data_IF_152561764407
#
_entry.id   IF_152561764407
#
_cell.length_a   1.000
_cell.length_b   1.000
_cell.length_c   1.000
_cell.angle_alpha   90.00
_cell.angle_beta   90.00
_cell.angle_gamma   90.00
#
_symmetry.space_group_name_H-M   'P 1'
#
loop_
_entity.id
_entity.type
_entity.pdbx_description
1 polymer ?
#
# COMPACT_ATOMS: atom_id res chain seq x y z
N UNK A 1 3.06 -11.91 -27.84
CA UNK A 1 2.75 -12.18 -26.41
C UNK A 1 3.72 -12.67 -25.68
N UNK A 2 3.77 -11.70 -24.33
CA UNK A 2 4.75 -12.12 -23.30
C UNK A 2 4.90 -13.86 -23.12
N UNK A 3 5.68 -14.56 -23.59
CA UNK A 3 6.12 -15.89 -23.00
C UNK A 3 5.83 -15.84 -21.29
N UNK A 4 5.90 -15.49 -20.14
CA UNK A 4 5.50 -14.97 -18.99
C UNK A 4 4.02 -14.38 -18.48
N UNK A 5 3.21 -14.36 -19.35
CA UNK A 5 1.85 -13.82 -18.72
C UNK A 5 0.87 -14.92 -18.20
N UNK A 6 0.81 -15.26 -17.05
CA UNK A 6 -0.20 -16.34 -16.89
C UNK A 6 -1.54 -15.22 -16.57
N UNK A 7 -2.61 -16.41 -17.33
CA UNK A 7 -3.72 -16.11 -17.01
C UNK A 7 -5.20 -16.87 -16.62
N UNK A 8 -5.57 -17.05 -16.17
CA UNK A 8 -6.82 -17.83 -15.56
C UNK A 8 -8.05 -17.49 -16.43
N UNK A 9 -8.47 -18.78 -16.41
CA UNK A 9 -9.91 -18.84 -17.25
C UNK A 9 -11.07 -18.58 -16.08
N UNK A 10 -12.50 -18.96 -16.50
CA UNK A 10 -13.18 -18.78 -15.65
C UNK A 10 -13.84 -19.79 -14.85
N UNK A 11 -13.14 -21.03 -15.85
CA UNK A 11 -14.13 -22.03 -15.17
C UNK A 11 -13.21 -22.77 -14.73
N UNK A 12 -11.49 -22.37 -14.55
CA UNK A 12 -10.15 -23.31 -13.92
C UNK A 12 -10.31 -22.73 -12.20
N UNK A 13 -11.05 -21.23 -11.93
CA UNK A 13 -11.26 -20.97 -10.71
C UNK A 13 -11.96 -21.92 -9.86
N UNK A 14 -12.85 -22.41 -9.97
CA UNK A 14 -13.78 -23.81 -9.13
C UNK A 14 -12.50 -25.27 -9.31
N UNK A 15 -11.77 -25.31 -9.97
CA UNK A 15 -10.75 -26.24 -10.03
C UNK A 15 -10.20 -26.29 -9.01
N UNK A 16 -9.41 -25.03 -8.47
CA UNK A 16 -7.91 -25.21 -7.63
C UNK A 16 -8.87 -25.26 -6.24
N UNK A 17 -7.65 -25.71 -5.21
CA UNK A 17 -8.40 -25.50 -3.70
C UNK A 17 -8.22 -24.06 -3.40
N UNK A 18 -8.74 -23.55 -2.95
CA UNK A 18 -8.31 -21.74 -2.51
C UNK A 18 -8.89 -21.86 -0.92
N UNK A 19 -8.10 -21.14 -0.37
CA UNK A 19 -8.17 -20.62 1.36
C UNK A 19 -8.37 -19.58 1.65
N UNK A 20 -9.85 -19.14 2.24
CA UNK A 20 -10.37 -18.21 2.40
C UNK A 20 -9.01 -17.57 3.58
N UNK A 21 -9.05 -16.05 3.55
CA UNK A 21 -7.97 -14.96 4.21
C UNK A 21 -8.72 -13.84 4.73
N UNK A 22 -10.02 -14.51 5.19
CA UNK A 22 -10.88 -13.27 5.68
C UNK A 22 -11.39 -13.84 6.99
N UNK A 23 -11.12 -12.60 8.31
CA UNK A 23 -11.90 -12.98 9.73
C UNK A 23 -12.85 -13.43 9.62
N UNK A 24 -13.77 -14.40 9.89
CA UNK A 24 -15.13 -14.55 10.13
C UNK A 24 -16.12 -13.47 10.19
N UNK A 25 -15.78 -12.70 11.56
CA UNK A 25 -16.64 -11.46 11.64
C UNK A 25 -16.65 -10.31 10.69
N UNK A 26 -16.09 -10.84 9.52
CA UNK A 26 -15.94 -9.80 8.33
C UNK A 26 -16.57 -10.33 7.28
N UNK A 27 -16.97 -11.49 7.65
CA UNK A 27 -17.35 -11.98 6.00
C UNK A 27 -18.56 -11.29 5.97
N UNK A 28 -19.92 -10.63 6.87
CA UNK A 28 -20.63 -10.15 6.66
C UNK A 28 -20.52 -9.00 5.80
N UNK A 29 -19.47 -8.55 5.51
CA UNK A 29 -19.14 -6.90 4.76
C UNK A 29 -18.88 -7.56 3.62
N UNK A 30 -18.78 -8.24 2.64
CA UNK A 30 -18.95 -9.24 1.24
C UNK A 30 -17.68 -9.37 0.72
N UNK A 31 -16.61 -8.15 1.81
CA UNK A 31 -15.16 -8.81 0.69
C UNK A 31 -14.87 -9.87 0.78
N UNK A 32 -14.07 -10.87 -0.02
CA UNK A 32 -13.64 -11.90 -0.39
C UNK A 32 -12.35 -12.00 -0.87
N UNK A 33 -11.16 -12.23 0.03
CA UNK A 33 -9.72 -12.81 -0.27
C UNK A 33 -9.59 -14.34 -0.31
N UNK A 34 -9.67 -14.65 -1.46
CA UNK A 34 -9.13 -15.76 -1.65
C UNK A 34 -7.30 -16.15 -1.75
N UNK A 35 -6.59 -17.23 -1.19
CA UNK A 35 -5.43 -17.84 -1.91
C UNK A 35 -5.65 -19.20 -2.19
N UNK A 36 -4.54 -19.23 -3.38
CA UNK A 36 -4.70 -20.69 -4.33
C UNK A 36 -2.94 -20.74 -5.17
N UNK A 37 -2.90 -21.75 -4.93
CA UNK A 37 -1.39 -21.81 -5.84
C UNK A 37 -1.67 -22.84 -6.93
N UNK A 38 -1.16 -22.30 -7.86
CA UNK A 38 -0.31 -23.09 -9.72
C UNK A 38 0.67 -23.32 -10.11
N UNK A 39 1.19 -24.45 -10.36
CA UNK A 39 2.90 -24.95 -10.38
C UNK A 39 3.55 -24.63 -9.11
N UNK A 40 3.46 -24.40 -8.23
CA UNK A 40 4.31 -23.62 -6.98
C UNK A 40 4.30 -22.46 -6.90
N UNK A 41 3.54 -21.59 -7.27
CA UNK A 41 3.49 -19.95 -7.43
C UNK A 41 2.18 -19.83 -6.82
N UNK A 42 1.94 -19.24 -5.84
CA UNK A 42 0.83 -18.21 -4.76
C UNK A 42 -0.03 -17.06 -5.61
N UNK A 43 -1.46 -17.37 -5.59
CA UNK A 43 -2.01 -16.43 -6.32
C UNK A 43 -2.96 -15.96 -5.21
N UNK A 44 -3.86 -14.87 -4.92
CA UNK A 44 -4.85 -14.11 -4.69
C UNK A 44 -6.02 -13.82 -5.65
N UNK A 45 -7.06 -14.06 -5.00
CA UNK A 45 -8.47 -14.26 -6.01
C UNK A 45 -9.14 -12.62 -4.74
N UNK A 46 -9.51 -11.71 -5.22
CA UNK A 46 -10.09 -10.47 -4.20
C UNK A 46 -10.83 -10.30 -5.28
N UNK A 47 -12.38 -10.54 -4.31
CA UNK A 47 -13.36 -9.95 -5.26
C UNK A 47 -14.81 -9.48 -3.86
N UNK A 48 -15.63 -8.41 -4.23
CA UNK A 48 -16.75 -7.63 -3.35
C UNK A 48 -18.08 -8.37 -3.79
N UNK A 49 -18.57 -9.13 -2.67
CA UNK A 49 -19.90 -9.87 -2.70
C UNK A 49 -20.90 -8.48 -2.47
N UNK A 50 -22.19 -9.14 -2.72
CA UNK A 50 -23.32 -8.20 -2.65
C UNK A 50 -22.86 -8.08 -0.75
N UNK A 51 -23.13 -6.20 -0.08
CA UNK A 51 -22.83 -6.21 1.18
C UNK A 51 -23.98 -4.46 1.18
N UNK A 52 -23.99 -4.49 2.41
CA UNK A 52 -25.17 -3.45 2.76
C UNK A 52 -23.79 -1.89 3.03
N UNK A 53 -22.44 -2.34 3.39
CA UNK A 53 -21.36 -1.60 3.31
C UNK A 53 -20.79 -0.89 2.34
N UNK A 54 -21.40 0.38 1.92
CA UNK A 54 -21.07 0.80 0.98
C UNK A 54 -19.46 1.83 0.96
N UNK A 55 -18.84 1.94 2.03
CA UNK A 55 -16.99 2.27 1.65
C UNK A 55 -16.40 1.05 1.68
N UNK A 56 -17.21 -0.54 1.75
CA UNK A 56 -16.20 -1.28 0.88
C UNK A 56 -16.59 -1.29 -0.31
N UNK A 57 -17.67 -1.41 -0.72
CA UNK A 57 -17.95 -1.25 -2.06
C UNK A 57 -16.79 -0.73 -3.04
N UNK A 58 -17.20 0.98 -2.64
CA UNK A 58 -16.63 1.92 -3.07
C UNK A 58 -15.10 1.68 -3.16
N UNK A 59 -14.36 0.58 -2.16
CA UNK A 59 -12.87 0.64 -1.97
C UNK A 59 -12.79 0.15 -2.78
N UNK A 60 -13.49 -1.26 -3.01
CA UNK A 60 -12.82 -1.88 -4.32
C UNK A 60 -13.10 -1.24 -5.51
N UNK A 61 -14.22 -0.75 -5.99
CA UNK A 61 -14.74 -0.27 -7.00
C UNK A 61 -13.30 1.35 -7.45
N UNK A 62 -12.84 1.63 -6.25
CA UNK A 62 -11.48 2.74 -6.54
C UNK A 62 -10.31 1.73 -7.10
N UNK A 63 -10.04 0.59 -6.78
CA UNK A 63 -9.21 -0.02 -6.56
C UNK A 63 -9.07 -0.93 -8.43
N UNK A 64 -10.36 -1.22 -8.79
CA UNK A 64 -10.83 -1.80 -9.74
C UNK A 64 -10.21 -0.53 -10.69
N UNK A 65 -10.76 0.55 -10.86
CA UNK A 65 -11.06 1.44 -11.52
C UNK A 65 -9.39 2.27 -11.83
N UNK A 66 -8.45 2.49 -10.58
CA UNK A 66 -7.45 2.36 -10.81
C UNK A 66 -6.60 1.26 -11.84
N UNK A 67 -7.00 0.02 -11.19
CA UNK A 67 -5.76 -1.23 -12.53
C UNK A 67 -6.36 -1.39 -13.61
N UNK A 68 -7.67 -0.46 -13.96
CA UNK A 68 -8.18 -0.65 -15.32
C UNK A 68 -7.92 0.53 -15.48
N UNK A 69 -7.35 1.88 -15.14
CA UNK A 69 -6.58 2.87 -15.37
C UNK A 69 -5.29 2.37 -16.16
N UNK A 70 -4.70 1.92 -14.75
CA UNK A 70 -3.39 1.21 -15.40
C UNK A 70 -2.68 0.43 -16.16
N UNK A 71 -3.91 -0.32 -16.62
CA UNK A 71 -3.56 -1.35 -17.49
C UNK A 71 -4.30 -1.25 -19.12
N UNK A 72 -4.75 0.07 -19.19
CA UNK A 72 -5.46 1.10 -20.53
C UNK A 72 -3.86 1.63 -20.97
N UNK A 73 -2.88 2.20 -20.25
CA UNK A 73 -1.71 3.08 -20.66
C UNK A 73 -0.52 2.03 -21.48
N UNK A 74 0.12 2.61 -22.20
CA UNK A 74 1.03 2.37 -23.46
C UNK A 74 2.31 1.66 -22.89
N UNK A 75 2.14 1.85 -21.46
CA UNK A 75 3.22 1.04 -20.88
C UNK A 75 2.97 1.00 -19.65
N UNK A 76 2.44 -0.86 -18.89
CA UNK A 76 2.30 -0.67 -17.94
C UNK A 76 3.35 0.13 -16.77
N UNK A 77 2.81 0.36 -15.33
CA UNK A 77 3.67 1.18 -14.37
C UNK A 77 4.67 -0.09 -14.24
N UNK A 78 6.26 0.36 -13.39
CA UNK A 78 6.92 -1.10 -13.32
C UNK A 78 6.80 -1.47 -11.68
N UNK A 79 5.92 -0.45 -10.87
CA UNK A 79 5.72 -0.57 -9.90
C UNK A 79 3.98 -1.94 -9.42
N UNK A 80 3.75 -1.96 -10.14
CA UNK A 80 2.29 -2.46 -10.49
C UNK A 80 2.89 -4.00 -10.55
N UNK A 81 1.89 -4.76 -9.79
CA UNK A 81 2.43 -6.37 -9.76
C UNK A 81 1.63 -6.75 -11.30
N UNK A 82 1.72 -8.27 -11.55
CA UNK A 82 1.18 -8.20 -12.51
C UNK A 82 -0.65 -8.91 -12.09
N UNK A 83 -1.36 -8.06 -12.93
CA UNK A 83 -2.66 -8.31 -12.19
C UNK A 83 -4.02 -8.70 -13.30
N UNK A 84 -4.54 -9.77 -13.32
CA UNK A 84 -5.86 -10.34 -14.03
C UNK A 84 -6.99 -9.80 -13.22
N UNK A 85 -8.08 -8.82 -14.14
CA UNK A 85 -9.32 -8.59 -14.34
C UNK A 85 -10.37 -9.31 -14.92
N UNK A 86 -11.24 -10.32 -13.66
CA UNK A 86 -12.23 -11.12 -14.49
C UNK A 86 -13.30 -10.81 -14.07
N UNK A 87 -14.19 -10.72 -14.93
CA UNK A 87 -15.31 -10.20 -15.02
C UNK A 87 -16.61 -11.35 -15.33
N UNK A 88 -17.88 -11.43 -14.59
CA UNK A 88 -19.00 -12.28 -14.75
C UNK A 88 -18.85 -13.95 -15.03
N UNK A 89 -18.45 -14.01 -13.60
CA UNK A 89 -18.54 -15.34 -13.70
C UNK A 89 -19.36 -15.67 -12.42
N UNK A 90 -19.12 -17.47 -12.59
CA UNK A 90 -19.84 -17.99 -11.51
C UNK A 90 -18.54 -18.68 -10.41
N UNK A 91 -18.31 -18.66 -8.85
CA UNK A 91 -17.34 -18.95 -8.20
C UNK A 91 -18.12 -19.35 -6.50
N UNK A 92 -17.87 -20.76 -6.32
CA UNK A 92 -18.64 -20.94 -5.06
C UNK A 92 -19.96 -21.13 -4.99
N UNK A 93 -20.66 -21.10 -6.24
CA UNK A 93 -22.49 -20.72 -6.21
C UNK A 93 -22.33 -19.46 -6.51
N UNK A 94 -21.39 -18.34 -6.42
CA UNK A 94 -21.76 -17.00 -5.83
C UNK A 94 -21.62 -16.09 -7.59
N UNK A 95 -22.64 -15.41 -7.82
CA UNK A 95 -22.55 -14.96 -9.30
C UNK A 95 -21.81 -13.39 -9.02
N UNK A 96 -20.12 -13.78 -9.14
CA UNK A 96 -19.00 -12.57 -9.21
C UNK A 96 -19.12 -11.52 -10.29
N UNK A 97 -19.58 -10.50 -9.95
CA UNK A 97 -19.51 -9.04 -11.01
C UNK A 97 -18.27 -9.37 -11.73
N UNK A 98 -16.56 -9.06 -10.87
CA UNK A 98 -16.12 -8.94 -10.69
C UNK A 98 -14.86 -9.19 -9.79
N UNK A 99 -13.61 -9.81 -10.42
CA UNK A 99 -12.83 -9.84 -9.30
C UNK A 99 -11.19 -9.34 -9.93
N UNK A 100 -10.31 -9.50 -8.91
CA UNK A 100 -9.17 -9.01 -9.39
C UNK A 100 -8.01 -10.55 -8.94
N UNK A 101 -7.61 -11.32 -9.44
CA UNK A 101 -6.29 -12.04 -9.65
C UNK A 101 -4.43 -11.26 -9.74
N UNK A 102 -4.03 -11.53 -8.60
CA UNK A 102 -2.69 -10.73 -8.37
C UNK A 102 -2.24 -11.88 -7.51
N UNK A 103 -0.43 -12.29 -8.57
CA UNK A 103 0.36 -12.89 -7.71
C UNK A 103 0.68 -12.94 -6.55
N UNK A 104 1.04 -14.03 -5.37
CA UNK A 104 1.65 -13.56 -4.47
C UNK A 104 3.22 -13.72 -4.50
N UNK A 105 3.51 -12.62 -3.92
CA UNK A 105 4.71 -12.28 -3.97
C UNK A 105 5.55 -11.63 -2.46
N UNK A 106 6.28 -11.94 -1.73
CA UNK A 106 6.96 -11.44 -0.40
C UNK A 106 7.29 -10.29 -0.20
N UNK A 107 6.72 -9.98 0.83
CA UNK A 107 6.87 -8.21 1.56
C UNK A 107 8.50 -8.04 0.86
N UNK A 108 8.67 -6.41 0.90
CA UNK A 108 9.74 -5.93 0.94
C UNK A 108 10.56 -5.82 2.30
N UNK A 109 9.48 -5.78 2.66
CA UNK A 109 10.13 -5.36 4.23
C UNK A 109 10.28 -6.70 5.45
N UNK A 110 10.65 -7.71 4.75
CA UNK A 110 10.67 -9.33 5.78
C UNK A 110 11.92 -9.27 6.27
N UNK A 111 12.89 -8.53 5.65
CA UNK A 111 14.42 -8.76 7.14
C UNK A 111 14.29 -7.81 7.82
N UNK A 112 14.88 -7.85 9.10
CA UNK A 112 15.30 -7.05 10.07
C UNK A 112 16.97 -6.35 9.66
N UNK A 113 16.19 -4.74 9.38
CA UNK A 113 17.33 -4.05 8.85
C UNK A 113 18.35 -3.84 9.68
N UNK A 114 18.81 -4.43 10.93
CA UNK A 114 19.29 -4.60 11.80
C UNK A 114 20.52 -5.29 11.70
N UNK A 115 19.88 -6.36 10.59
CA UNK A 115 20.83 -7.64 9.82
C UNK A 115 21.49 -7.53 8.57
N UNK A 116 21.27 -6.12 7.99
CA UNK A 116 21.50 -5.70 6.44
C UNK A 116 22.74 -4.56 6.90
N UNK A 117 23.03 -4.74 5.48
CA UNK A 117 24.45 -3.53 5.47
C UNK A 117 23.86 -2.19 5.22
N UNK A 118 24.43 -1.11 5.55
CA UNK A 118 23.58 0.46 5.50
C UNK A 118 22.95 0.33 3.71
N UNK A 119 24.52 -0.09 2.83
CA UNK A 119 23.60 -0.07 1.25
C UNK A 119 22.35 -0.46 1.19
N UNK A 120 22.02 -1.68 1.77
CA UNK A 120 20.60 -2.57 1.50
C UNK A 120 19.79 -1.87 1.80
N UNK A 121 20.10 -1.49 3.42
CA UNK A 121 18.75 -0.33 3.32
C UNK A 121 18.83 0.68 3.13
N UNK A 122 19.74 1.14 2.81
CA UNK A 122 19.49 2.73 1.90
C UNK A 122 18.85 2.25 0.51
N UNK A 123 19.28 1.16 -0.14
CA UNK A 123 18.43 0.67 -1.52
C UNK A 123 17.40 -0.12 -1.41
N UNK A 124 16.96 -0.28 -0.01
CA UNK A 124 15.33 -0.98 0.34
C UNK A 124 14.34 0.51 0.33
N UNK A 125 14.98 1.77 1.09
CA UNK A 125 14.31 2.53 1.30
C UNK A 125 13.90 3.58 -0.05
N UNK A 126 15.16 3.52 -0.74
CA UNK A 126 15.12 4.14 -2.17
C UNK A 126 14.13 3.80 -3.20
N UNK A 127 13.92 1.82 -3.43
CA UNK A 127 12.64 1.17 -3.67
C UNK A 127 11.56 1.62 -3.68
N UNK A 128 11.31 1.96 -2.23
CA UNK A 128 10.37 2.52 -1.87
C UNK A 128 9.45 3.89 -2.64
N UNK A 129 11.02 4.80 -2.05
CA UNK A 129 10.58 6.14 -2.50
C UNK A 129 10.69 6.50 -4.01
N UNK A 130 11.41 5.47 -4.72
CA UNK A 130 10.94 5.32 -6.50
C UNK A 130 9.18 4.59 -6.97
N UNK A 131 9.12 3.46 -5.94
CA UNK A 131 7.76 3.28 -5.99
C UNK A 131 6.32 4.19 -6.09
N UNK A 132 6.22 5.34 -4.88
CA UNK A 132 5.69 5.85 -5.01
C UNK A 132 5.82 7.36 -5.48
N UNK A 133 7.12 7.61 -6.02
CA UNK A 133 7.17 8.66 -6.62
C UNK A 133 6.33 8.14 -8.18
N UNK A 134 6.60 7.30 -8.50
CA UNK A 134 5.94 6.78 -10.11
C UNK A 134 4.58 6.50 -9.83
N UNK A 135 4.10 6.44 -8.84
CA UNK A 135 2.55 6.40 -8.72
C UNK A 135 1.80 7.97 -8.46
N UNK A 136 2.93 8.56 -7.92
CA UNK A 136 2.58 10.51 -7.91
C UNK A 136 2.42 10.87 -9.54
N UNK A 137 3.34 10.76 -10.02
CA UNK A 137 3.91 10.80 -11.44
C UNK A 137 2.50 10.49 -12.36
N UNK A 138 1.90 9.40 -12.04
CA UNK A 138 1.24 9.26 -12.40
C UNK A 138 -0.31 9.69 -12.41
N UNK A 139 -0.13 10.81 -11.54
CA UNK A 139 -1.70 11.42 -11.04
C UNK A 139 -2.25 10.77 -9.84
N UNK A 140 -1.68 10.01 -9.33
CA UNK A 140 -1.99 9.32 -8.13
C UNK A 140 -1.81 9.43 -6.81
N UNK A 141 -2.54 9.30 -5.51
CA UNK A 141 -2.22 9.04 -4.52
C UNK A 141 -2.78 7.81 -3.41
N UNK A 142 -1.89 7.24 -2.87
CA UNK A 142 -2.32 5.92 -2.28
C UNK A 142 -3.07 5.46 -1.50
N UNK A 143 -2.82 6.97 -0.33
CA UNK A 143 -3.96 7.69 0.65
C UNK A 143 -4.39 6.33 2.03
N UNK A 144 -3.56 5.06 2.06
CA UNK A 144 -3.21 4.05 2.82
C UNK A 144 -2.24 3.06 2.85
N UNK A 145 -0.77 4.08 3.05
CA UNK A 145 0.33 3.06 2.87
C UNK A 145 0.56 2.38 4.19
N UNK A 146 1.04 1.07 3.91
CA UNK A 146 1.45 0.33 4.88
C UNK A 146 2.63 -0.72 4.88
N UNK A 147 3.28 -1.45 5.87
CA UNK A 147 4.40 -2.27 5.27
C UNK A 147 4.04 -3.20 4.06
N UNK A 148 2.69 -3.74 4.45
CA UNK A 148 2.19 -5.08 4.24
C UNK A 148 2.18 -4.52 2.02
N UNK A 149 1.79 -3.33 1.62
CA UNK A 149 1.21 -2.97 0.50
C UNK A 149 3.13 -2.96 -0.35
N UNK A 150 3.93 -2.58 0.62
CA UNK A 150 5.22 -2.84 -0.44
C UNK A 150 5.90 -4.26 -0.66
N UNK A 151 5.54 -5.11 -2.01
CA UNK A 151 6.06 -6.23 -2.18
C UNK A 151 7.71 -6.39 -3.01
N UNK A 152 8.42 -7.51 -2.82
CA UNK A 152 9.85 -7.63 -3.93
C UNK A 152 9.39 -8.66 -4.58
N UNK A 153 9.27 -8.41 -6.22
CA UNK A 153 8.89 -9.44 -7.41
C UNK A 153 10.39 -8.98 -7.90
N UNK A 154 11.19 -9.83 -7.98
CA UNK A 154 12.48 -10.26 -8.25
C UNK A 154 13.76 -8.90 -8.04
N UNK A 155 13.36 -8.08 -8.74
CA UNK A 155 14.49 -6.99 -7.96
C UNK A 155 13.67 -5.79 -7.65
N UNK A 156 12.38 -5.74 -8.52
CA UNK A 156 11.62 -4.09 -8.51
C UNK A 156 9.91 -4.76 -6.80
N UNK A 157 10.70 -3.10 -6.13
CA UNK A 157 8.92 -3.06 -5.43
C UNK A 157 8.15 -2.61 -6.09
N UNK A 158 7.27 -3.48 -5.81
CA UNK A 158 5.57 -3.52 -6.11
C UNK A 158 4.77 -2.81 -4.93
N UNK A 159 3.70 -2.13 -5.78
CA UNK A 159 2.80 -1.80 -4.87
C UNK A 159 1.38 -2.19 -4.74
N UNK A 160 0.41 -2.45 -3.65
CA UNK A 160 -0.73 -3.02 -4.07
C UNK A 160 -1.55 -2.32 -2.76
N UNK A 161 -2.93 -3.02 -3.17
CA UNK A 161 -4.13 -2.39 -2.40
C UNK A 161 -4.56 -1.04 -2.85
N UNK A 162 -4.66 -0.67 -3.54
CA UNK A 162 -5.44 0.80 -4.00
C UNK A 162 -7.19 1.44 -3.59
N UNK A 163 -7.34 0.38 -2.75
CA UNK A 163 -8.98 0.55 -2.32
C UNK A 163 -8.98 2.26 -1.63
N UNK A 164 -7.63 2.89 -1.04
CA UNK A 164 -8.09 4.38 -0.95
C UNK A 164 -7.26 5.09 -1.53
N UNK A 165 -7.28 4.47 -2.73
CA UNK A 165 -6.38 5.50 -3.79
C UNK A 165 -7.39 6.64 -4.38
N UNK A 166 -7.04 7.87 -4.90
CA UNK A 166 -7.18 8.74 -5.69
C UNK A 166 -6.52 9.74 -6.25
N UNK A 167 -6.96 10.50 -7.45
CA UNK A 167 -6.38 11.60 -8.68
C UNK A 167 -5.79 12.43 -7.51
N UNK A 168 -4.38 13.33 -7.50
CA UNK A 168 -4.00 14.13 -7.05
C UNK A 168 -5.48 15.70 -7.80
N UNK A 169 -5.15 16.35 -6.00
CA UNK A 169 -6.06 17.16 -6.44
C UNK A 169 -7.75 17.06 -6.41
N UNK A 170 -8.35 15.52 -6.37
CA UNK A 170 -9.18 15.05 -6.19
C UNK A 170 -9.95 15.66 -4.83
N UNK A 171 -10.99 16.57 -4.80
CA UNK A 171 -11.74 16.29 -3.36
C UNK A 171 -12.63 15.58 -3.04
N UNK A 172 -12.32 14.36 -2.57
CA UNK A 172 -13.12 13.74 -1.51
C UNK A 172 -13.52 13.43 -0.60
N UNK A 173 -14.73 13.94 0.21
CA UNK A 173 -14.77 14.74 1.75
C UNK A 173 -15.35 13.36 1.93
N UNK A 174 -15.75 12.63 1.87
CA UNK A 174 -15.95 11.09 2.69
C UNK A 174 -14.84 10.39 2.25
N UNK A 175 -13.95 9.94 2.24
CA UNK A 175 -12.64 9.20 2.06
C UNK A 175 -11.22 9.46 3.60
N UNK A 176 -11.68 10.57 3.94
CA UNK A 176 -11.01 11.32 5.43
C UNK A 176 -11.01 10.22 6.22
N UNK A 177 -11.48 9.31 6.93
CA UNK A 177 -11.77 9.14 7.82
C UNK A 177 -11.27 7.23 7.44
N UNK A 178 -10.75 7.08 6.52
CA UNK A 178 -11.24 5.66 5.88
C UNK A 178 -9.37 4.73 6.01
N UNK A 179 -8.28 5.54 6.51
CA UNK A 179 -7.07 5.49 6.60
C UNK A 179 -6.78 4.68 7.70
N UNK A 180 -5.37 3.36 7.70
CA UNK A 180 -5.19 2.83 8.86
C UNK A 180 -4.66 4.19 10.34
N UNK A 181 -5.07 4.38 11.26
CA UNK A 181 -4.73 4.96 11.90
C UNK A 181 -3.40 5.23 12.17
N UNK A 182 -2.72 3.91 12.26
CA UNK A 182 -1.23 3.91 12.78
C UNK A 182 -0.35 5.14 12.16
N UNK A 183 -0.96 4.87 10.30
CA UNK A 183 0.11 5.44 9.51
C UNK A 183 -0.88 6.51 9.27
N UNK A 184 -1.96 7.34 9.68
CA UNK A 184 -2.63 8.18 9.50
C UNK A 184 -1.56 9.71 9.45
N UNK A 185 -1.78 10.58 8.29
CA UNK A 185 -0.69 11.74 8.75
C UNK A 185 -2.06 12.84 9.79
N UNK A 186 -1.00 13.78 10.61
CA UNK A 186 -1.82 14.53 11.88
C UNK A 186 -3.16 15.25 10.81
N UNK A 187 -2.89 15.60 9.53
CA UNK A 187 -4.06 16.31 9.06
C UNK A 187 -5.45 15.76 8.43
N UNK A 188 -5.26 14.45 8.96
CA UNK A 188 -6.41 13.38 8.60
C UNK A 188 -7.08 13.32 9.91
N UNK A 189 -6.53 13.19 10.71
CA UNK A 189 -7.15 13.64 12.45
C UNK A 189 -8.12 14.49 12.50
N UNK A 190 -8.32 15.64 11.85
CA UNK A 190 -8.54 17.04 11.61
C UNK A 190 -9.77 16.93 10.40
N UNK A 191 -9.81 15.50 9.53
CA UNK A 191 -10.66 15.70 8.17
C UNK A 191 -10.20 16.51 7.62
N UNK A 192 -9.06 16.48 7.04
CA UNK A 192 -8.83 17.30 5.91
C UNK A 192 -8.32 16.36 5.02
N UNK A 193 -8.31 16.64 3.52
CA UNK A 193 -7.92 16.19 2.67
C UNK A 193 -6.85 15.48 2.10
N UNK A 194 -6.86 14.41 1.59
CA UNK A 194 -5.65 13.70 1.52
C UNK A 194 -4.76 14.06 1.06
N UNK A 195 -3.49 14.43 0.05
CA UNK A 195 -2.27 14.70 -0.56
C UNK A 195 -1.36 14.24 -0.62
N UNK A 196 0.28 13.52 -1.88
CA UNK A 196 0.93 13.73 -1.37
C UNK A 196 1.53 13.41 -0.31
N UNK A 197 1.47 14.51 0.74
CA UNK A 197 2.12 14.67 1.76
C UNK A 197 1.45 13.89 2.83
N UNK A 198 0.45 13.23 2.62
CA UNK A 198 0.16 12.23 3.56
C UNK A 198 0.84 10.68 3.16
N UNK A 199 0.75 10.56 1.86
CA UNK A 199 1.84 8.92 1.36
C UNK A 199 3.43 9.55 1.93
N UNK A 200 4.06 10.65 2.05
CA UNK A 200 5.26 10.89 2.37
C UNK A 200 4.94 10.30 4.09
N UNK A 201 3.79 11.09 4.93
CA UNK A 201 3.87 10.83 6.09
C UNK A 201 4.08 9.53 6.58
N UNK A 202 2.81 8.36 5.68
CA UNK A 202 2.76 7.15 6.04
C UNK A 202 4.41 6.68 5.65
N UNK A 203 4.95 6.94 4.51
CA UNK A 203 6.36 6.35 4.24
C UNK A 203 6.91 6.37 5.70
N UNK A 204 6.86 7.46 5.98
CA UNK A 204 7.65 8.10 7.58
C UNK A 204 7.71 7.29 8.63
N UNK A 205 6.14 7.22 9.08
CA UNK A 205 5.95 6.19 9.78
C UNK A 205 6.57 4.66 9.62
N UNK A 206 6.41 3.97 8.35
CA UNK A 206 6.93 2.33 7.96
C UNK A 206 8.03 2.97 8.12
N UNK A 207 9.17 3.31 7.34
CA UNK A 207 10.33 3.66 7.99
C UNK A 207 10.63 3.68 9.12
N UNK A 208 10.21 4.61 9.98
CA UNK A 208 10.40 4.91 11.37
C UNK A 208 10.72 3.42 12.55
N UNK A 209 9.21 2.81 11.64
CA UNK A 209 8.48 1.45 12.50
C UNK A 209 9.97 0.27 12.62
N UNK A 210 10.05 0.07 10.92
CA UNK A 210 11.02 -0.60 10.17
C UNK A 210 12.46 -0.52 10.88
N UNK A 211 13.30 1.27 10.81
CA UNK A 211 14.34 1.01 11.50
C UNK A 211 14.57 1.05 12.88
N UNK A 212 13.74 1.28 13.46
CA UNK A 212 14.03 1.07 15.11
C UNK A 212 13.39 -0.60 15.48
N UNK A 213 12.75 -1.34 14.33
CA UNK A 213 12.07 -2.65 14.80
C UNK A 213 11.53 -2.43 16.32
N UNK A 214 10.30 -1.51 16.02
CA UNK A 214 9.22 -1.20 17.17
C UNK A 214 7.77 -0.72 16.38
N UNK A 215 7.21 -1.55 16.51
CA UNK A 215 5.72 -1.12 16.10
C UNK A 215 5.04 -0.32 17.04
N UNK A 216 4.65 1.53 16.29
CA UNK A 216 3.61 2.00 17.10
C UNK A 216 2.10 1.15 17.70
N UNK A 217 2.02 1.80 18.69
CA UNK A 217 0.85 1.35 19.83
C UNK A 217 0.08 2.29 20.26
N UNK A 218 -1.12 2.29 19.91
CA UNK A 218 -2.29 3.10 20.28
C UNK A 218 -3.54 2.20 21.31
N UNK A 219 -3.97 2.42 22.49
CA UNK A 219 -5.44 1.96 22.85
C UNK A 219 -6.61 2.07 21.46
N UNK A 220 -6.91 3.91 21.62
CA UNK A 220 -7.99 4.37 20.45
C UNK A 220 -7.81 5.13 19.60
N UNK A 221 -8.55 5.29 18.90
CA UNK A 221 -8.85 6.67 17.66
C UNK A 221 -7.90 8.00 18.31
N UNK A 222 -8.52 8.36 19.24
CA UNK A 222 -8.03 9.64 19.90
C UNK A 222 -6.57 9.27 20.56
N UNK A 223 -6.04 8.09 20.51
CA UNK A 223 -4.63 7.90 21.22
C UNK A 223 -4.01 7.93 20.22
N UNK A 224 -4.36 7.71 18.86
CA UNK A 224 -3.53 7.67 17.49
C UNK A 224 -3.71 9.29 17.15
N UNK A 225 -4.39 9.72 17.12
CA UNK A 225 -4.49 11.55 17.10
C UNK A 225 -3.71 12.03 17.80
N UNK A 226 -3.35 12.03 19.27
CA UNK A 226 -2.80 12.35 19.61
C UNK A 226 -0.61 11.96 19.32
N UNK A 227 -1.01 10.77 19.34
CA UNK A 227 0.35 10.73 18.98
C UNK A 227 0.61 11.01 18.01
N UNK A 228 0.04 10.90 16.87
CA UNK A 228 0.36 11.60 15.41
C UNK A 228 0.43 13.14 15.18
N UNK A 229 -0.07 14.00 16.18
CA UNK A 229 -0.43 15.27 16.12
C UNK A 229 0.48 15.91 17.04
N UNK A 230 1.02 14.94 18.44
CA UNK A 230 1.45 15.71 19.56
C UNK A 230 3.06 14.77 19.72
N UNK A 231 2.38 13.93 20.00
CA UNK A 231 3.52 13.04 20.82
C UNK A 231 4.47 11.85 20.13
N UNK A 232 4.49 11.72 18.55
CA UNK A 232 5.17 11.39 18.56
C UNK A 232 6.82 11.91 18.42
N UNK A 233 7.84 10.82 18.65
CA UNK A 233 9.30 11.42 18.68
C UNK A 233 10.14 10.56 17.98
N UNK A 234 10.98 10.81 17.07
CA UNK A 234 11.84 10.43 16.29
C UNK A 234 13.14 9.83 16.96
N UNK A 235 13.41 8.26 17.28
CA UNK A 235 14.36 7.92 18.54
C UNK A 235 15.17 6.61 17.24
N UNK A 236 15.83 7.25 16.68
CA UNK A 236 16.32 6.01 15.77
C UNK A 236 18.32 5.44 16.73
N UNK A 237 18.52 4.23 17.01
CA UNK A 237 19.31 2.76 16.93
C UNK A 237 20.21 4.11 16.38
N UNK A 238 21.49 3.97 17.15
CA UNK A 238 22.72 4.52 16.95
C UNK A 238 23.17 4.54 15.31
N UNK A 239 23.15 3.08 14.62
CA UNK A 239 23.56 2.47 13.33
C UNK A 239 22.97 3.52 12.35
N UNK A 240 21.70 4.15 12.89
CA UNK A 240 20.66 4.79 11.41
C UNK A 240 20.42 5.80 11.81
N UNK A 241 21.23 6.42 12.88
CA UNK A 241 21.26 8.23 12.90
C UNK A 241 21.31 9.33 11.92
N UNK A 242 21.69 8.85 10.92
CA UNK A 242 22.20 9.08 9.29
C UNK A 242 20.57 9.36 8.65
N UNK A 243 19.53 8.26 9.27
CA UNK A 243 18.55 8.61 8.68
C UNK A 243 17.62 9.54 8.94
N UNK A 244 17.92 10.49 10.49
CA UNK A 244 17.06 11.01 10.86
C UNK A 244 16.44 12.23 9.94
N UNK A 245 17.52 12.98 9.74
CA UNK A 245 17.01 14.06 8.36
C UNK A 245 15.67 13.59 7.89
N UNK A 246 15.94 12.34 7.18
CA UNK A 246 15.16 11.64 6.16
C UNK A 246 13.69 11.61 6.78
N UNK A 247 13.05 11.42 8.17
CA UNK A 247 12.24 10.71 9.18
C UNK A 247 12.11 11.95 9.42
N UNK A 248 12.77 13.05 9.50
CA UNK A 248 12.03 14.67 9.97
C UNK A 248 11.56 15.24 8.77
N UNK A 249 12.03 14.95 7.31
CA UNK A 249 11.54 15.60 6.99
C UNK A 249 10.23 15.29 6.27
N UNK A 250 9.66 13.76 6.43
CA UNK A 250 8.96 12.85 5.96
C UNK A 250 7.74 13.02 7.29
N UNK A 251 7.89 13.21 8.45
CA UNK A 251 7.36 13.08 9.38
C UNK A 251 6.68 14.16 9.85
N UNK A 252 7.25 15.41 9.65
CA UNK A 252 6.66 16.85 10.25
C UNK A 252 5.79 17.44 10.55
N UNK A 253 5.08 17.48 11.59
CA UNK A 253 3.71 17.52 11.51
C UNK A 253 2.59 18.33 10.66
N UNK A 254 3.31 19.50 10.71
CA UNK A 254 2.75 20.22 9.59
C UNK A 254 3.20 20.58 8.54
N UNK A 255 2.21 19.79 7.69
CA UNK A 255 2.00 19.91 6.25
C UNK A 255 2.65 20.92 5.29
N UNK A 256 2.77 22.25 5.78
CA UNK A 256 3.57 23.29 5.50
C UNK A 256 5.05 23.01 5.74
N UNK A 257 5.57 22.33 6.57
CA UNK A 257 6.84 21.99 7.16
C UNK A 257 7.45 20.45 6.34
N UNK A 258 6.80 19.88 6.09
CA UNK A 258 6.60 18.45 5.34
C UNK A 258 6.96 18.78 4.10
N UNK A 259 8.14 17.68 3.67
CA UNK A 259 8.07 17.96 2.22
C UNK A 259 7.36 17.99 1.13
N UNK A 260 7.10 18.44 0.09
CA UNK A 260 6.41 18.92 -0.75
C UNK A 260 5.87 17.58 -1.58
N UNK A 261 7.44 16.48 -1.94
CA UNK A 261 7.64 15.64 -2.86
C UNK A 261 8.38 15.02 -2.36
N UNK A 262 8.21 13.11 -3.24
CA UNK A 262 9.25 12.38 -3.42
C UNK A 262 10.82 12.84 -3.40
N UNK A 263 11.11 13.85 -4.27
CA UNK A 263 12.21 14.24 -4.51
C UNK A 263 12.95 14.76 -3.99
N UNK A 264 12.48 15.80 -2.73
CA UNK A 264 12.98 16.12 -1.48
C UNK A 264 13.52 14.90 -0.78
N UNK A 265 12.68 13.94 -0.30
CA UNK A 265 13.38 13.01 0.03
C UNK A 265 14.57 12.32 -0.21
N UNK A 266 14.74 11.77 -1.54
CA UNK A 266 15.41 11.07 -2.13
C UNK A 266 16.65 12.09 -2.63
N UNK A 267 17.11 13.19 -2.47
CA UNK A 267 18.11 14.03 -2.38
C UNK A 267 18.22 14.05 -0.88
N UNK A 268 17.43 14.29 0.05
CA UNK A 268 18.20 13.55 1.66
C UNK A 268 18.78 12.59 1.81
N UNK A 269 17.87 11.21 1.12
CA UNK A 269 18.81 10.01 1.31
C UNK A 269 20.20 9.93 0.00
N UNK A 270 20.24 10.51 -0.49
CA UNK A 270 21.73 10.50 -1.50
C UNK A 270 23.13 11.31 -0.72
N UNK A 271 22.58 12.28 0.41
CA UNK A 271 23.25 13.04 0.86
C UNK A 271 24.15 12.23 1.84
N UNK A 272 23.23 10.83 2.66
CA UNK A 272 23.52 9.75 3.49
C UNK A 272 24.39 8.52 2.47
N UNK A 273 24.60 9.05 1.53
CA UNK A 273 25.39 7.90 0.47
C UNK A 273 26.95 8.49 0.63
N UNK A 274 27.00 9.67 0.41
CA UNK A 274 28.51 10.57 0.13
C UNK A 274 29.47 10.29 1.75
#
# INVERSE_FOLDING_TARGET
MNPNSWQFNRQELNTFAMSLHIPTQRLGWGRRLYRFEVAGQGYWLKYQSLSEHAALINGFDAELSFYQHALAMLQLPKFLPEVQILENFEFHSEQVKVALILKNVPSLLMANPRQLSRNHVIHIIFKMLNTVQELHQMGWIHADLKPSHFLLDSSTCKLIDFEQSQRIGEISCQKALTATPRYMAPELFHGKAKTVQTDLYALGIILLEWLTDQRLQAASYQDWAYLHCQSLKIALPESFQGFSPLLHGLLAKQKSQRWQNIMAAKRCLMTEIE
#
